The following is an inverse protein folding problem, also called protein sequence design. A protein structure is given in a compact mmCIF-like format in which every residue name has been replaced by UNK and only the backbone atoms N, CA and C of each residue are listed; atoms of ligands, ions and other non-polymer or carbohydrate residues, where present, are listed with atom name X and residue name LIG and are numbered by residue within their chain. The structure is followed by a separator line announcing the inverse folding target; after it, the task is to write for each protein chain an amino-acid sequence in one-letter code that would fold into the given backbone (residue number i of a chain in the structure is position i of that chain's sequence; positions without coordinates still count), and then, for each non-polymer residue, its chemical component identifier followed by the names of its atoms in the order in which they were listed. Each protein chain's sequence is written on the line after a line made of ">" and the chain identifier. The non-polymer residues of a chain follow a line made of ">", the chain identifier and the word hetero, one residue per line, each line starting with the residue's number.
data_IF_426940213895
#
_entry.id   IF_426940213895
#
_cell.length_a   1.000
_cell.length_b   1.000
_cell.length_c   1.000
_cell.angle_alpha   90.00
_cell.angle_beta   90.00
_cell.angle_gamma   90.00
#
_symmetry.space_group_name_H-M   'P 1'
#
loop_
_entity.id
_entity.type
_entity.pdbx_description
1 polymer ?
#
# COMPACT_ATOMS: atom_id res chain seq x y z
N UNK A 1 -0.56 -30.20 14.97
CA UNK A 1 -1.18 -29.44 15.99
C UNK A 1 -1.66 -28.38 14.83
N UNK A 2 -2.97 -28.51 14.38
CA UNK A 2 -4.06 -27.69 13.17
C UNK A 2 -4.82 -26.89 14.03
N UNK A 3 -4.84 -25.92 13.82
CA UNK A 3 -6.27 -25.76 14.26
C UNK A 3 -6.54 -23.89 14.36
N UNK A 4 -6.33 -23.09 13.46
CA UNK A 4 -7.60 -21.93 13.33
C UNK A 4 -7.36 -20.81 12.41
N UNK A 5 -7.88 -21.42 11.25
CA UNK A 5 -8.09 -20.64 9.69
C UNK A 5 -9.87 -20.95 9.47
N UNK A 6 -9.96 -20.49 10.53
CA UNK A 6 -11.70 -20.07 9.56
C UNK A 6 -12.46 -18.82 10.48
N UNK A 7 -11.86 -17.64 10.21
CA UNK A 7 -12.31 -16.57 10.17
C UNK A 7 -12.83 -15.59 8.93
N UNK A 8 -13.59 -15.80 8.49
CA UNK A 8 -13.35 -15.32 6.99
C UNK A 8 -14.15 -13.63 6.62
N UNK A 9 -12.84 -12.63 7.50
CA UNK A 9 -12.87 -11.71 7.22
C UNK A 9 -12.60 -11.44 5.84
N UNK A 10 -12.72 -10.88 4.77
CA UNK A 10 -12.14 -10.65 4.04
C UNK A 10 -11.42 -9.26 3.82
N UNK A 11 -9.85 -9.38 4.32
CA UNK A 11 -8.85 -9.02 4.28
C UNK A 11 -8.13 -8.82 5.59
N UNK A 12 -6.56 -8.84 5.38
CA UNK A 12 -5.57 -8.62 6.64
C UNK A 12 -5.63 -7.20 7.43
N UNK A 13 -6.17 -6.92 8.17
CA UNK A 13 -6.13 -6.19 9.07
C UNK A 13 -5.13 -5.00 9.48
N UNK A 14 -4.50 -5.87 10.36
CA UNK A 14 -3.04 -5.73 10.61
C UNK A 14 -2.14 -6.32 10.16
N UNK A 15 -0.48 -6.06 10.40
CA UNK A 15 0.76 -6.51 9.59
C UNK A 15 0.69 -7.46 10.28
N UNK A 16 0.83 -9.03 9.71
CA UNK A 16 0.61 -10.35 10.67
C UNK A 16 2.34 -10.90 9.64
N UNK A 17 3.28 -11.47 10.73
CA UNK A 17 4.47 -12.03 10.80
C UNK A 17 3.82 -13.41 11.39
N UNK A 18 4.96 -14.60 9.97
CA UNK A 18 5.42 -15.68 10.29
C UNK A 18 6.79 -15.99 9.70
N UNK A 19 6.92 -16.69 10.79
CA UNK A 19 8.90 -17.33 10.13
C UNK A 19 9.03 -18.48 10.21
N UNK A 20 9.62 -18.77 8.98
CA UNK A 20 10.13 -20.18 8.59
C UNK A 20 11.32 -20.06 8.23
N UNK A 21 11.92 -21.71 8.23
CA UNK A 21 13.53 -22.08 7.44
C UNK A 21 13.03 -21.80 5.95
N UNK A 22 14.05 -21.37 5.32
CA UNK A 22 14.21 -22.07 3.75
C UNK A 22 16.04 -21.92 3.44
N UNK A 23 15.98 -23.39 2.97
CA UNK A 23 17.40 -23.58 2.86
C UNK A 23 18.39 -22.91 3.89
N UNK A 24 18.19 -23.31 5.13
CA UNK A 24 19.15 -22.93 6.43
C UNK A 24 19.17 -22.03 6.76
N UNK A 25 18.23 -20.72 5.77
CA UNK A 25 18.12 -19.31 6.14
C UNK A 25 16.47 -19.21 7.40
N UNK A 26 16.48 -18.41 8.22
CA UNK A 26 15.11 -18.19 8.57
C UNK A 26 15.19 -16.91 7.83
N UNK A 27 13.16 -17.00 7.82
CA UNK A 27 13.14 -15.91 6.95
C UNK A 27 11.69 -15.78 7.59
N UNK A 28 11.42 -14.46 7.46
CA UNK A 28 10.75 -13.77 8.32
C UNK A 28 9.32 -13.29 7.27
N UNK A 29 8.42 -13.24 7.03
CA UNK A 29 7.12 -13.39 5.75
C UNK A 29 6.04 -11.98 6.77
N UNK A 30 6.16 -10.99 6.24
CA UNK A 30 5.60 -9.97 6.74
C UNK A 30 3.90 -9.76 5.57
N UNK A 31 2.89 -9.90 5.81
CA UNK A 31 2.06 -10.43 5.18
C UNK A 31 1.16 -8.69 5.85
N UNK A 32 0.77 -7.61 5.11
CA UNK A 32 0.44 -5.77 5.00
C UNK A 32 -0.81 -6.16 4.55
N UNK A 33 -1.78 -5.06 4.89
CA UNK A 33 -3.30 -4.87 4.47
C UNK A 33 -2.79 -4.39 3.16
N UNK A 34 -3.85 -4.56 2.56
CA UNK A 34 -4.07 -3.97 0.96
C UNK A 34 -4.25 -2.69 0.92
N UNK A 35 -3.42 -1.41 0.21
CA UNK A 35 -4.99 -0.80 -0.16
C UNK A 35 -6.14 -1.09 -0.81
N UNK A 36 -6.77 -0.06 -1.02
CA UNK A 36 -8.42 -0.32 -1.43
C UNK A 36 -9.26 -1.70 -0.40
N UNK A 37 -9.07 -1.44 0.77
CA UNK A 37 -10.04 -2.10 1.85
C UNK A 37 -11.15 -1.28 1.98
N UNK A 38 -12.28 -1.88 2.12
CA UNK A 38 -13.46 -0.93 2.57
C UNK A 38 -13.72 -0.78 3.86
N UNK A 39 -13.03 -1.12 4.81
CA UNK A 39 -12.80 -0.66 6.13
C UNK A 39 -11.62 0.07 6.53
N UNK A 40 -10.88 0.64 6.24
CA UNK A 40 -9.48 1.20 6.20
C UNK A 40 -9.07 2.15 4.89
N UNK A 41 -8.84 3.69 5.32
CA UNK A 41 -8.27 4.33 4.34
C UNK A 41 -6.97 4.20 3.87
N UNK A 42 -6.58 4.09 2.91
CA UNK A 42 -5.30 3.77 2.38
C UNK A 42 -4.01 4.53 3.10
N UNK A 43 -4.45 6.06 3.39
CA UNK A 43 -3.58 6.82 4.89
C UNK A 43 -3.18 5.90 5.73
N UNK A 44 -4.66 5.33 6.38
CA UNK A 44 -4.22 4.51 7.54
C UNK A 44 -3.52 3.14 7.42
N UNK A 45 -3.52 2.43 6.10
CA UNK A 45 -3.09 1.63 5.42
C UNK A 45 -1.20 1.76 5.44
N UNK A 46 -0.68 2.89 4.60
CA UNK A 46 0.49 3.30 4.50
C UNK A 46 1.31 3.83 5.93
N UNK A 47 0.18 4.72 6.60
CA UNK A 47 0.83 4.79 7.85
C UNK A 47 1.28 3.30 8.83
N UNK A 48 0.44 2.09 8.53
CA UNK A 48 0.84 0.88 9.52
C UNK A 48 1.95 0.46 8.57
N UNK A 49 1.96 0.35 7.43
CA UNK A 49 3.18 -0.05 6.79
C UNK A 49 4.49 0.86 6.76
N UNK A 50 4.36 2.00 7.30
CA UNK A 50 5.57 3.15 7.60
C UNK A 50 6.03 2.80 9.10
N UNK A 51 5.31 2.93 9.56
CA UNK A 51 5.19 2.50 11.61
C UNK A 51 6.44 1.23 11.14
N UNK A 52 5.58 0.00 10.62
CA UNK A 52 6.33 -1.37 10.60
C UNK A 52 7.65 -1.76 10.26
N UNK A 53 7.73 -1.01 8.97
CA UNK A 53 8.93 -0.79 8.44
C UNK A 53 10.11 0.07 9.22
N UNK A 54 9.30 1.19 9.43
CA UNK A 54 10.74 2.22 10.67
C UNK A 54 11.20 0.88 12.07
N UNK A 55 9.98 0.38 12.34
CA UNK A 55 10.19 -0.46 13.35
C UNK A 55 11.60 -1.58 13.05
N UNK A 56 11.50 -2.17 12.14
CA UNK A 56 12.35 -3.15 11.45
C UNK A 56 13.65 -2.47 11.54
N UNK A 57 13.52 -1.45 10.82
CA UNK A 57 14.86 -0.70 10.87
C UNK A 57 15.90 -0.43 12.03
N UNK A 58 15.16 -0.17 13.22
CA UNK A 58 15.68 0.59 14.38
C UNK A 58 15.90 -1.38 14.97
N UNK A 59 15.24 -2.25 14.83
CA UNK A 59 15.76 -3.36 14.99
C UNK A 59 16.94 -4.30 14.59
N UNK A 60 17.20 -3.50 13.37
CA UNK A 60 18.26 -4.27 12.49
C UNK A 60 17.34 -5.45 11.20
N UNK A 61 16.81 -5.48 11.48
CA UNK A 61 15.70 -6.09 10.23
C UNK A 61 15.70 -6.01 8.94
N UNK A 62 16.08 -6.11 8.00
CA UNK A 62 16.43 -5.87 6.76
C UNK A 62 15.47 -6.61 5.96
N UNK A 63 14.82 -5.58 4.98
CA UNK A 63 14.09 -6.63 4.21
C UNK A 63 15.04 -6.95 2.67
N UNK A 64 14.77 -8.96 2.68
CA UNK A 64 15.48 -9.05 1.25
C UNK A 64 14.70 -8.63 -0.46
N UNK A 65 13.51 -8.26 -0.14
CA UNK A 65 12.82 -7.96 -0.93
C UNK A 65 10.84 -7.48 -0.75
N UNK A 66 10.42 -7.40 -1.37
CA UNK A 66 8.62 -7.18 -1.77
C UNK A 66 7.72 -8.43 -3.11
N UNK A 67 7.05 -8.97 -2.51
CA UNK A 67 6.06 -9.40 -3.63
C UNK A 67 5.38 -8.67 -3.54
N UNK A 68 4.46 -8.08 -4.64
CA UNK A 68 3.05 -7.52 -5.38
C UNK A 68 2.78 -8.48 -5.91
N UNK A 69 1.49 -8.85 -5.11
CA UNK A 69 0.74 -10.03 -5.46
C UNK A 69 -0.89 -9.08 -6.21
N UNK A 70 -1.16 -10.13 -7.33
CA UNK A 70 -2.09 -9.59 -8.45
C UNK A 70 -2.82 -10.97 -8.94
N UNK A 71 -4.12 -11.03 -8.79
CA UNK A 71 -4.87 -12.31 -9.15
C UNK A 71 -5.29 -11.64 -11.14
N UNK A 72 -4.83 -13.09 -11.56
CA UNK A 72 -4.85 -12.78 -12.44
C UNK A 72 -6.55 -12.62 -13.34
N UNK A 73 -7.19 -13.26 -12.73
CA UNK A 73 -8.76 -13.23 -12.99
C UNK A 73 -9.17 -11.86 -13.14
N UNK A 74 -8.55 -11.16 -12.44
CA UNK A 74 -8.67 -9.59 -13.05
C UNK A 74 -9.12 -9.11 -14.09
N UNK A 75 -10.19 -8.47 -14.31
CA UNK A 75 -10.36 -8.24 -15.70
C UNK A 75 -9.10 -6.77 -16.17
N UNK A 76 -9.26 -5.65 -15.89
CA UNK A 76 -8.68 -4.66 -16.18
C UNK A 76 -7.78 -4.33 -14.67
N UNK A 77 -6.92 -3.71 -14.98
CA UNK A 77 -5.90 -2.79 -14.13
C UNK A 77 -6.21 -1.45 -14.12
N UNK A 78 -7.42 -1.11 -13.95
CA UNK A 78 -7.90 0.29 -13.86
C UNK A 78 -8.32 0.63 -12.61
N UNK A 79 -8.60 2.23 -11.98
CA UNK A 79 -8.72 2.69 -10.87
C UNK A 79 -7.92 2.43 -10.01
N UNK A 80 -8.64 1.79 -8.45
CA UNK A 80 -7.52 1.70 -7.81
C UNK A 80 -6.51 0.67 -7.93
N UNK A 81 -7.05 -0.45 -8.76
CA UNK A 81 -5.40 -1.07 -9.07
C UNK A 81 -4.29 -0.45 -9.69
N UNK A 82 -4.86 0.42 -10.32
CA UNK A 82 -3.61 1.10 -11.21
C UNK A 82 -3.24 2.53 -9.57
N UNK A 83 -3.87 2.94 -9.20
CA UNK A 83 -3.93 3.48 -7.52
C UNK A 83 -2.24 2.81 -6.76
N UNK A 84 -3.15 1.40 -6.85
CA UNK A 84 -1.97 1.05 -5.74
C UNK A 84 -0.79 0.59 -6.08
N UNK A 85 -0.88 0.20 -7.62
CA UNK A 85 0.56 0.12 -8.36
C UNK A 85 1.07 1.54 -8.32
N UNK A 86 0.89 2.87 -8.20
CA UNK A 86 1.64 3.86 -8.31
C UNK A 86 2.07 3.88 -6.45
N UNK A 87 0.99 4.05 -6.03
CA UNK A 87 1.53 3.47 -4.12
C UNK A 87 2.71 2.51 -4.19
N UNK A 88 2.57 1.56 -4.56
CA UNK A 88 3.83 0.65 -4.13
C UNK A 88 4.92 0.50 -4.88
N UNK A 89 5.12 1.74 -6.18
CA UNK A 89 6.31 2.19 -6.69
C UNK A 89 7.04 3.09 -5.49
N UNK A 90 5.95 3.98 -5.63
CA UNK A 90 6.25 5.17 -4.38
C UNK A 90 7.29 4.51 -3.23
N UNK A 91 6.39 3.85 -2.71
CA UNK A 91 7.27 2.76 -1.24
C UNK A 91 8.07 2.34 -1.37
N UNK A 92 8.22 1.44 -2.42
CA UNK A 92 9.74 1.01 -3.06
C UNK A 92 10.66 1.49 -3.36
N UNK A 93 10.91 2.49 -3.98
CA UNK A 93 11.87 3.37 -5.09
C UNK A 93 12.26 2.36 -5.82
N UNK A 94 12.70 2.88 -7.12
CA UNK A 94 13.06 2.34 -8.35
C UNK A 94 14.24 1.46 -8.08
N UNK A 95 15.25 2.20 -7.55
CA UNK A 95 16.41 1.31 -7.12
C UNK A 95 15.92 0.08 -6.33
N UNK A 96 14.78 -0.21 -5.86
CA UNK A 96 14.95 -1.24 -4.96
C UNK A 96 13.69 -2.62 -6.55
N UNK A 97 13.84 -2.24 -7.75
CA UNK A 97 12.96 -3.09 -8.24
C UNK A 97 13.58 -3.92 -8.72
N UNK A 98 14.82 -4.76 -8.69
CA UNK A 98 15.50 -5.75 -8.61
C UNK A 98 14.94 -6.31 -7.65
N UNK A 99 14.95 -5.81 -6.22
CA UNK A 99 14.06 -7.36 -5.34
C UNK A 99 12.67 -7.19 -5.33
N UNK A 100 12.20 -6.83 -6.24
CA UNK A 100 10.52 -6.90 -6.58
C UNK A 100 10.21 -8.36 -7.16
N UNK A 101 9.36 -8.87 -6.55
CA UNK A 101 8.78 -9.93 -7.30
C UNK A 101 6.98 -9.41 -7.38
N UNK A 102 6.81 -9.63 -8.29
CA UNK A 102 5.44 -8.92 -9.23
C UNK A 102 4.80 -10.49 -9.94
N UNK A 103 4.01 -10.96 -8.53
CA UNK A 103 3.25 -12.26 -8.25
C UNK A 103 1.99 -12.44 -8.72
N UNK A 104 1.61 -13.11 -10.37
CA UNK A 104 0.42 -13.45 -9.92
C UNK A 104 -0.39 -14.64 -9.54
N UNK A 105 -1.60 -14.46 -9.15
CA UNK A 105 -2.37 -15.57 -8.46
C UNK A 105 -3.67 -16.29 -8.96
N UNK A 106 -4.44 -16.89 -8.42
CA UNK A 106 -5.63 -17.49 -8.85
C UNK A 106 -5.79 -17.71 -10.39
N UNK A 107 -4.56 -18.35 -10.64
CA UNK A 107 -4.96 -19.30 -11.93
C UNK A 107 -5.99 -20.11 -12.38
N UNK A 108 -6.66 -20.81 -11.37
CA UNK A 108 -7.40 -21.27 -11.43
C UNK A 108 -8.78 -21.38 -11.38
N UNK A 109 -8.95 -19.69 -11.61
CA UNK A 109 -10.03 -18.96 -12.00
C UNK A 109 -10.10 -18.27 -13.60
N UNK A 110 -9.38 -18.86 -14.14
CA UNK A 110 -9.18 -18.18 -15.65
C UNK A 110 -8.71 -19.20 -16.59
N UNK A 111 -8.40 -19.37 -17.99
CA UNK A 111 -8.46 -20.04 -18.74
C UNK A 111 -6.71 -19.75 -18.82
N UNK A 112 -6.11 -20.92 -19.32
CA UNK A 112 -4.68 -20.74 -19.45
C UNK A 112 -3.80 -19.36 -20.31
N UNK A 113 -5.18 -19.62 -21.79
CA UNK A 113 -4.22 -18.72 -22.95
C UNK A 113 -4.95 -17.01 -22.28
N UNK A 114 -6.12 -16.55 -21.90
CA UNK A 114 -6.29 -16.17 -21.22
C UNK A 114 -5.38 -14.97 -20.32
N UNK A 115 -5.31 -15.94 -19.51
CA UNK A 115 -4.11 -16.19 -18.07
C UNK A 115 -3.10 -15.18 -18.76
N UNK A 116 -2.45 -16.26 -19.45
CA UNK A 116 -1.28 -15.78 -20.33
C UNK A 116 -0.99 -14.18 -20.93
N UNK A 117 -2.60 -14.21 -21.68
CA UNK A 117 -2.27 -12.54 -22.70
C UNK A 117 -2.53 -12.14 -21.74
N UNK A 118 -3.24 -12.06 -20.49
CA UNK A 118 -3.25 -10.83 -19.60
C UNK A 118 -1.91 -10.28 -18.72
N UNK A 119 -1.14 -11.43 -18.30
CA UNK A 119 0.11 -11.63 -17.81
C UNK A 119 1.09 -10.68 -18.99
N UNK A 120 1.46 -11.22 -20.03
CA UNK A 120 1.65 -9.98 -21.16
C UNK A 120 1.31 -9.02 -20.97
N UNK A 121 0.30 -8.68 -21.18
CA UNK A 121 -0.30 -7.03 -20.86
C UNK A 121 0.07 -5.94 -20.34
N UNK A 122 0.16 -7.08 -18.59
CA UNK A 122 0.99 -6.60 -17.53
C UNK A 122 2.60 -6.03 -17.61
N UNK A 123 2.90 -7.37 -17.93
CA UNK A 123 4.78 -7.00 -18.24
C UNK A 123 4.85 -6.14 -19.27
N UNK A 124 4.01 -6.06 -20.75
CA UNK A 124 4.62 -5.19 -21.90
C UNK A 124 4.08 -3.37 -21.89
N UNK A 125 3.05 -3.02 -20.28
CA UNK A 125 2.47 -2.14 -20.75
C UNK A 125 3.68 -1.10 -19.78
N UNK A 126 4.05 0.04 -20.03
CA UNK A 126 4.98 0.68 -19.39
C UNK A 126 4.05 1.13 -18.09
N UNK A 127 2.73 1.45 -17.88
CA UNK A 127 2.07 2.52 -16.90
C UNK A 127 2.00 1.00 -16.30
N UNK A 128 1.78 0.11 -16.40
CA UNK A 128 1.68 -1.37 -15.60
C UNK A 128 2.69 -2.20 -15.35
N UNK A 129 3.14 -2.93 -15.15
CA UNK A 129 4.68 -3.75 -14.88
C UNK A 129 5.48 -3.55 -15.66
N UNK A 130 5.66 -3.06 -17.34
CA UNK A 130 6.85 -2.84 -17.73
C UNK A 130 7.99 -2.08 -17.21
N UNK A 131 7.75 -0.76 -16.91
CA UNK A 131 8.48 0.13 -15.88
C UNK A 131 9.25 -0.50 -14.69
N UNK A 132 8.53 -1.42 -14.21
CA UNK A 132 8.97 -2.40 -12.93
C UNK A 132 10.23 -3.42 -13.45
N UNK A 133 9.30 -3.91 -14.42
CA UNK A 133 10.29 -4.97 -15.49
C UNK A 133 11.87 -4.28 -15.81
N UNK A 134 11.11 -3.38 -16.62
CA UNK A 134 12.81 -2.63 -17.35
C UNK A 134 14.11 -2.47 -16.25
N UNK A 135 13.84 -2.36 -15.17
CA UNK A 135 14.23 -2.03 -13.99
C UNK A 135 14.64 -3.09 -13.35
N UNK A 136 14.30 -4.12 -13.19
CA UNK A 136 14.56 -5.56 -12.39
C UNK A 136 13.91 -6.13 -12.14
N UNK A 137 12.51 -5.69 -11.46
CA UNK A 137 11.77 -6.72 -11.32
C UNK A 137 10.71 -7.53 -11.58
N UNK A 138 11.10 -9.09 -11.19
CA UNK A 138 10.69 -9.79 -12.01
C UNK A 138 9.38 -10.59 -12.05
N UNK A 139 8.47 -11.29 -12.90
CA UNK A 139 7.39 -11.93 -13.02
C UNK A 139 7.44 -12.78 -12.04
N UNK A 140 6.67 -13.26 -11.68
CA UNK A 140 5.93 -14.90 -11.28
C UNK A 140 5.37 -15.30 -10.90
N UNK A 141 4.88 -16.37 -11.42
CA UNK A 141 3.04 -17.36 -10.86
C UNK A 141 3.20 -18.06 -9.52
N UNK A 142 2.22 -17.68 -9.01
CA UNK A 142 1.66 -18.66 -7.98
C UNK A 142 0.73 -19.35 -8.35
N UNK A 143 0.96 -20.55 -8.90
CA UNK A 143 -0.17 -21.93 -9.04
C UNK A 143 0.57 -23.22 -9.33
N UNK A 144 -0.31 -24.08 -9.37
CA UNK A 144 0.47 -25.22 -9.80
C UNK A 144 -0.32 -26.33 -8.74
N UNK A 145 0.23 -27.68 -8.89
CA UNK A 145 -0.62 -28.49 -7.73
C UNK A 145 -0.46 -28.70 -6.49
N UNK A 146 1.19 -28.15 -6.42
CA UNK A 146 1.53 -28.01 -4.55
C UNK A 146 2.47 -26.77 -4.87
N UNK A 147 0.77 -25.69 -4.11
CA UNK A 147 1.06 -24.19 -3.75
C UNK A 147 2.21 -24.14 -2.93
N UNK A 148 2.42 -24.91 -1.70
CA UNK A 148 3.49 -24.54 -0.97
C UNK A 148 4.76 -24.79 -1.80
N UNK A 149 5.42 -25.42 -2.60
CA UNK A 149 6.63 -25.53 -3.67
C UNK A 149 6.39 -24.15 -4.45
N UNK A 150 5.46 -23.94 -4.61
CA UNK A 150 5.27 -22.75 -5.73
C UNK A 150 5.47 -21.13 -4.70
N UNK A 151 5.32 -21.28 -3.32
CA UNK A 151 5.22 -20.20 -2.36
C UNK A 151 7.24 -20.33 -2.26
N UNK A 152 7.32 -21.34 -1.74
CA UNK A 152 8.68 -21.15 -1.24
C UNK A 152 9.79 -21.12 -2.41
N UNK A 153 9.44 -21.29 -4.03
CA UNK A 153 10.27 -20.97 -4.98
C UNK A 153 10.24 -19.24 -5.35
N UNK A 154 9.30 -18.70 -4.58
CA UNK A 154 8.78 -17.30 -5.11
C UNK A 154 10.20 -16.58 -4.05
N UNK A 155 10.04 -17.18 -2.87
CA UNK A 155 10.83 -17.05 -1.25
C UNK A 155 11.88 -17.14 -1.18
N UNK A 156 12.75 -17.96 -2.10
CA UNK A 156 14.10 -18.74 -2.42
C UNK A 156 14.83 -17.50 -3.73
N UNK A 157 13.97 -16.96 -4.45
CA UNK A 157 14.30 -15.69 -5.39
C UNK A 157 14.60 -14.47 -4.97
N UNK A 158 14.16 -14.48 -3.50
CA UNK A 158 14.55 -12.89 -2.75
C UNK A 158 15.35 -13.20 -1.40
N UNK A 159 15.51 -14.20 -0.85
CA UNK A 159 16.54 -14.57 0.26
C UNK A 159 17.66 -14.40 -0.39
N UNK A 160 18.34 -14.88 -1.46
CA UNK A 160 19.42 -14.82 -2.04
C UNK A 160 19.83 -13.24 -2.82
N UNK A 161 19.11 -12.46 -2.94
CA UNK A 161 19.37 -10.68 -3.11
C UNK A 161 20.12 -9.71 -1.91
N UNK A 162 20.75 -9.15 -2.00
CA UNK A 162 21.34 -8.19 -0.88
C UNK A 162 19.89 -7.24 -0.42
N UNK A 163 19.82 -7.18 0.74
CA UNK A 163 18.73 -6.35 1.58
C UNK A 163 18.23 -4.90 0.95
N UNK A 164 17.33 -4.50 1.14
CA UNK A 164 17.07 -3.13 0.73
C UNK A 164 16.67 -2.67 1.52
N UNK A 165 16.31 -0.92 1.46
CA UNK A 165 16.11 0.42 2.21
C UNK A 165 15.09 1.05 1.22
N UNK A 166 13.83 0.65 1.96
CA UNK A 166 12.87 1.43 1.17
C UNK A 166 12.95 2.37 0.73
N UNK A 167 12.09 3.36 -0.30
CA UNK A 167 12.33 4.95 -0.47
C UNK A 167 11.56 5.19 0.83
N UNK A 168 10.00 4.97 1.26
CA UNK A 168 9.72 5.22 2.08
C UNK A 168 10.13 5.38 3.52
N UNK A 169 11.00 4.61 3.51
CA UNK A 169 12.23 4.99 5.22
C UNK A 169 12.87 5.85 5.13
N UNK A 170 13.66 6.00 3.43
CA UNK A 170 14.67 7.31 3.95
C UNK A 170 14.17 8.73 3.80
N UNK A 171 13.07 8.42 3.17
CA UNK A 171 12.08 9.75 2.98
C UNK A 171 11.51 10.25 4.35
N UNK A 172 11.22 9.05 5.01
CA UNK A 172 10.79 9.07 6.56
C UNK A 172 11.79 9.44 7.27
N UNK A 173 12.96 9.05 7.01
CA UNK A 173 14.02 9.10 8.31
C UNK A 173 15.03 10.68 8.12
N UNK A 174 14.86 10.93 6.25
CA UNK A 174 15.11 12.57 6.35
C UNK A 174 13.93 13.48 6.63
N UNK A 175 12.56 13.36 6.24
CA UNK A 175 11.41 14.21 6.44
C UNK A 175 10.92 13.97 7.48
N UNK A 176 10.75 13.45 8.33
CA UNK A 176 10.01 13.25 9.72
C UNK A 176 8.38 13.24 9.47
N UNK A 177 7.76 13.10 8.43
CA UNK A 177 6.37 13.04 8.41
C UNK A 177 6.22 12.08 7.06
N UNK A 178 5.04 11.23 7.58
CA UNK A 178 4.50 10.61 6.49
C UNK A 178 3.91 10.85 5.29
N UNK A 179 3.19 12.65 5.44
CA UNK A 179 2.63 13.31 4.28
C UNK A 179 3.95 13.88 3.34
N UNK A 180 4.95 14.00 4.01
CA UNK A 180 6.10 14.41 3.34
C UNK A 180 6.48 13.52 2.02
N UNK A 181 6.60 12.40 2.27
CA UNK A 181 6.97 11.11 1.32
C UNK A 181 6.53 11.42 0.14
N UNK A 182 6.90 10.51 -0.96
CA UNK A 182 6.60 10.37 -2.06
C UNK A 182 5.27 9.28 -1.89
N UNK A 183 4.92 8.58 -1.63
CA UNK A 183 3.66 8.22 -1.19
C UNK A 183 2.87 8.19 -0.60
N UNK A 184 2.76 9.19 0.40
CA UNK A 184 2.16 10.19 1.42
C UNK A 184 1.45 11.62 0.40
N UNK A 185 2.32 12.09 -0.60
CA UNK A 185 2.00 13.25 -1.64
C UNK A 185 0.48 12.65 -2.59
N UNK A 186 0.77 11.30 -2.90
CA UNK A 186 0.37 10.61 -3.99
C UNK A 186 -0.78 10.43 -2.88
N UNK A 187 -1.34 10.17 -1.71
CA UNK A 187 -2.69 10.16 -1.51
C UNK A 187 -3.25 11.49 -1.13
N UNK A 188 -2.47 12.89 -0.81
CA UNK A 188 -2.89 14.29 -0.78
C UNK A 188 -3.41 14.59 -1.93
N UNK A 189 -2.86 13.93 -3.35
CA UNK A 189 -3.04 14.71 -4.45
C UNK A 189 -4.58 14.71 -5.11
N UNK A 190 -4.22 12.87 -4.74
CA UNK A 190 -5.81 12.24 -5.47
C UNK A 190 -6.73 12.46 -4.29
N UNK A 191 -6.87 13.34 -3.26
CA UNK A 191 -7.63 13.88 -2.25
C UNK A 191 -8.41 15.36 -2.81
N UNK A 192 -7.05 15.88 -3.30
CA UNK A 192 -7.45 16.66 -3.81
C UNK A 192 -7.97 17.22 -5.46
N UNK A 193 -7.33 16.45 -6.10
CA UNK A 193 -8.26 15.70 -7.72
C UNK A 193 -10.08 15.59 -7.77
N UNK A 194 -10.19 14.74 -6.62
CA UNK A 194 -11.17 14.04 -5.88
C UNK A 194 -12.20 15.57 -5.35
N UNK A 195 -11.53 16.41 -4.92
CA UNK A 195 -12.53 17.69 -4.40
C UNK A 195 -12.67 19.00 -5.60
N UNK A 196 -11.51 18.56 -6.23
CA UNK A 196 -11.72 19.84 -7.61
C UNK A 196 -12.51 19.22 -8.88
N UNK A 197 -12.85 18.05 -9.07
CA UNK A 197 -13.92 17.06 -9.41
C UNK A 197 -14.86 17.17 -9.31
N UNK A 198 -15.38 17.39 -8.09
CA UNK A 198 -16.47 17.64 -6.95
C UNK A 198 -17.08 18.92 -6.87
N UNK A 199 -16.36 19.67 -6.78
CA UNK A 199 -16.20 21.33 -6.95
C UNK A 199 -17.03 21.44 -8.55
N UNK A 200 -16.23 21.51 -10.09
CA UNK A 200 -16.67 21.61 -11.13
C UNK A 200 -18.08 20.53 -11.26
N UNK A 201 -18.40 19.36 -10.97
CA UNK A 201 -19.35 18.73 -11.11
C UNK A 201 -20.55 19.93 -10.54
N UNK A 202 -20.20 20.19 -9.15
CA UNK A 202 -21.45 21.06 -8.24
C UNK A 202 -21.30 22.63 -9.09
N UNK A 203 -20.51 22.84 -10.01
CA UNK A 203 -20.70 24.48 -10.58
C UNK A 203 -21.52 24.22 -12.06
N UNK A 204 -21.66 22.90 -12.58
CA UNK A 204 -22.01 22.68 -13.31
C UNK A 204 -23.60 22.16 -13.30
N UNK A 205 -23.99 21.32 -11.72
CA UNK A 205 -25.10 21.28 -11.64
C UNK A 205 -25.80 22.95 -11.02
N UNK A 206 -25.29 23.61 -11.09
CA UNK A 206 -25.74 25.18 -10.33
C UNK A 206 -26.24 25.99 -11.46
N UNK A 207 -25.08 25.59 -12.69
CA UNK A 207 -25.30 26.47 -14.20
C UNK A 207 -26.53 25.69 -14.32
N UNK A 208 -26.76 24.35 -14.80
CA UNK A 208 -28.10 23.89 -14.67
C UNK A 208 -29.52 24.47 -14.21
N UNK A 209 -29.40 24.53 -12.71
CA UNK A 209 -30.25 24.37 -12.20
C UNK A 209 -30.40 26.49 -12.33
N UNK A 210 -29.72 27.51 -12.39
CA UNK A 210 -29.96 28.34 -13.26
C UNK A 210 -30.76 28.20 -14.31
N UNK A 211 -30.76 27.72 -15.17
CA UNK A 211 -31.72 27.43 -16.67
C UNK A 211 -32.81 27.01 -16.52
N UNK A 212 -32.80 26.32 -15.58
CA UNK A 212 -34.02 25.46 -15.13
C UNK A 212 -35.38 26.48 -14.21
N UNK A 213 -35.74 27.48 -14.70
CA UNK A 213 -37.04 28.29 -13.79
C UNK A 213 -37.86 27.54 -13.39
N UNK A 214 -37.17 26.28 -11.98
CA UNK A 214 -38.13 25.96 -10.78
C UNK A 214 -37.66 26.19 -9.57
N UNK A 215 -38.64 26.91 -9.07
CA UNK A 215 -37.89 27.40 -7.42
C UNK A 215 -38.36 26.10 -6.69
N UNK A 216 -39.20 25.56 -6.35
CA UNK A 216 -39.10 24.91 -5.70
C UNK A 216 -38.30 23.61 -5.62
N UNK A 217 -37.48 22.59 -6.90
CA UNK A 217 -36.91 21.88 -7.24
C UNK A 217 -35.31 22.64 -7.04
N UNK A 218 -35.15 23.48 -7.26
CA UNK A 218 -33.65 24.71 -6.81
C UNK A 218 -33.51 24.99 -5.39
N UNK A 219 -34.38 24.87 -4.49
CA UNK A 219 -34.55 24.90 -3.26
C UNK A 219 -34.49 23.48 -2.78
N UNK A 220 -35.07 22.68 -3.17
CA UNK A 220 -34.59 20.84 -2.49
C UNK A 220 -32.91 20.58 -3.04
N UNK A 221 -32.97 20.69 -4.31
CA UNK A 221 -31.93 20.60 -4.64
C UNK A 221 -30.16 21.15 -3.85
N UNK A 222 -30.26 21.92 -3.88
CA UNK A 222 -29.71 23.50 -2.85
C UNK A 222 -29.53 22.61 -1.59
N UNK A 223 -30.71 22.24 -0.52
CA UNK A 223 -30.40 21.71 0.56
C UNK A 223 -29.88 20.19 0.93
N UNK A 224 -29.84 19.42 -0.46
CA UNK A 224 -29.12 17.93 -0.79
C UNK A 224 -28.02 18.82 -0.80
N UNK A 225 -27.27 19.55 -1.86
CA UNK A 225 -26.07 20.40 -2.22
C UNK A 225 -25.56 20.50 -1.09
N UNK A 226 -25.98 21.30 -0.04
CA UNK A 226 -25.35 22.04 0.98
C UNK A 226 -25.06 20.22 2.04
N UNK A 227 -25.71 19.54 2.38
CA UNK A 227 -25.67 18.71 2.65
C UNK A 227 -24.57 17.70 2.55
N UNK A 228 -24.52 17.11 1.21
CA UNK A 228 -23.52 16.97 0.50
C UNK A 228 -21.88 17.31 0.69
N UNK A 229 -22.00 18.43 0.29
CA UNK A 229 -20.64 19.52 0.49
C UNK A 229 -20.47 19.56 2.05
N UNK A 230 -21.67 19.59 3.50
CA UNK A 230 -20.89 19.57 4.29
C UNK A 230 -20.29 17.87 4.61
N UNK A 231 -21.29 16.77 4.14
CA UNK A 231 -20.54 15.56 4.38
C UNK A 231 -19.25 15.67 3.83
N UNK A 232 -18.68 15.89 2.77
CA UNK A 232 -17.36 15.83 2.14
C UNK A 232 -16.29 16.35 2.79
N UNK A 233 -17.54 17.67 3.12
CA UNK A 233 -15.82 18.61 4.26
C UNK A 233 -15.74 18.16 5.18
N UNK A 234 -16.93 17.24 5.94
CA UNK A 234 -16.55 16.53 7.50
C UNK A 234 -15.62 15.63 7.16
N UNK A 235 -15.83 14.71 6.21
CA UNK A 235 -15.04 13.28 5.74
C UNK A 235 -13.93 14.18 5.64
N UNK A 236 -13.68 14.81 4.64
CA UNK A 236 -11.98 15.59 4.43
C UNK A 236 -11.26 16.12 5.73
N UNK A 237 -12.29 16.75 6.56
CA UNK A 237 -11.75 16.96 8.10
C UNK A 237 -11.35 16.31 8.85
N UNK A 238 -12.02 15.26 9.02
CA UNK A 238 -11.76 13.92 9.82
C UNK A 238 -10.56 13.08 8.97
N UNK A 239 -10.50 12.60 7.82
CA UNK A 239 -9.05 12.50 7.08
C UNK A 239 -7.73 13.21 7.31
N UNK A 240 -7.95 14.51 7.63
CA UNK A 240 -6.80 15.67 7.83
C UNK A 240 -6.52 15.35 9.29
N UNK A 241 -7.57 15.28 10.26
CA UNK A 241 -7.26 15.19 11.65
C UNK A 241 -6.69 13.90 11.86
N UNK A 242 -6.91 12.68 11.03
CA UNK A 242 -6.81 11.29 11.32
C UNK A 242 -5.32 11.42 10.98
N UNK A 243 -4.77 11.64 9.79
CA UNK A 243 -3.30 11.55 9.35
C UNK A 243 -2.67 12.89 10.34
N UNK A 244 -3.18 13.78 10.86
CA UNK A 244 -1.92 14.64 11.85
C UNK A 244 -2.05 13.56 12.92
N UNK A 245 -3.38 12.68 13.79
CA UNK A 245 -3.05 12.54 14.75
C UNK A 245 -2.17 11.12 14.51
N UNK A 246 -1.83 10.41 13.26
CA UNK A 246 -1.05 9.46 13.23
C UNK A 246 0.22 10.14 13.18
N UNK A 247 0.68 11.17 12.27
CA UNK A 247 1.73 11.77 11.76
C UNK A 247 2.35 11.89 13.15
N UNK A 248 1.50 12.18 14.05
CA UNK A 248 2.13 12.81 15.67
C UNK A 248 2.23 11.41 16.14
N UNK A 249 1.43 10.59 16.54
CA UNK A 249 1.32 9.23 17.15
C UNK A 249 2.89 8.43 16.29
N UNK A 250 2.83 8.40 15.22
CA UNK A 250 4.19 7.88 14.60
C UNK A 250 5.68 8.44 14.77
N UNK A 251 5.50 10.18 14.93
CA UNK A 251 6.71 10.92 15.26
C UNK A 251 7.09 10.43 17.10
N UNK A 252 5.87 10.30 17.95
CA UNK A 252 6.09 9.79 19.57
C UNK A 252 6.84 8.59 19.59
N UNK A 253 5.97 7.54 18.93
CA UNK A 253 7.12 6.08 19.15
C UNK A 253 8.14 6.06 18.28
N UNK A 254 8.81 6.55 17.20
CA UNK A 254 9.74 6.78 17.06
C UNK A 254 10.59 7.11 17.77
N UNK A 255 10.53 8.19 18.52
CA UNK A 255 11.48 9.23 19.66
C UNK A 255 11.13 8.06 20.98
N UNK A 256 10.39 7.50 21.12
CA UNK A 256 9.76 6.50 22.45
C UNK A 256 10.84 5.07 22.35
N UNK A 257 11.07 5.29 20.56
CA UNK A 257 11.95 3.53 20.64
C UNK A 257 13.49 4.27 20.78
N UNK A 258 14.02 5.06 19.97
CA UNK A 258 15.28 6.42 20.05
C UNK A 258 15.39 5.98 21.21
N UNK A 259 14.99 6.60 22.27
CA UNK A 259 15.25 6.50 23.52
C UNK A 259 15.30 5.32 24.29
N UNK A 260 14.30 4.50 23.70
CA UNK A 260 15.03 2.70 24.55
C UNK A 260 15.95 2.25 24.08
N UNK A 261 16.31 2.53 22.31
CA UNK A 261 17.67 1.91 22.03
C UNK A 261 19.28 2.67 22.87
N UNK A 262 18.78 4.11 22.76
CA UNK A 262 19.99 4.46 23.24
C UNK A 262 19.85 4.49 24.81
N UNK A 263 19.08 4.02 25.40
CA UNK A 263 19.29 3.27 26.94
C UNK A 263 19.56 2.27 27.13
N UNK A 264 19.23 1.26 26.09
CA UNK A 264 20.14 0.09 25.83
C UNK A 264 21.60 0.02 25.53
N UNK A 265 21.99 0.93 24.65
CA UNK A 265 23.37 0.94 23.79
C UNK A 265 24.02 1.72 24.68
N UNK A 266 23.67 2.44 25.96
CA UNK A 266 24.94 3.31 26.49
C UNK A 266 26.09 2.60 26.69
N UNK A 267 27.39 2.73 26.50
CA UNK A 267 28.25 1.77 26.33
C UNK A 267 28.38 1.08 28.09
N UNK A 268 28.35 0.22 28.47
CA UNK A 268 28.46 -0.34 29.49
C UNK A 268 29.63 -0.61 29.75
N UNK A 269 30.03 0.04 31.22
CA UNK A 269 31.31 0.00 31.77
C UNK A 269 32.07 -1.32 31.31
N UNK A 270 33.69 -1.36 31.09
CA UNK A 270 34.41 -2.08 30.94
C UNK A 270 34.56 -1.87 32.05
N UNK A 271 34.41 -3.34 32.63
CA UNK A 271 34.85 -4.15 34.04
C UNK A 271 36.32 -5.30 33.74
N UNK A 272 37.09 -3.83 34.41
CA UNK A 272 38.42 -5.15 33.94
C UNK A 272 38.71 -6.39 34.86
#
# INVERSE_FOLDING_TARGET
>A
MTDSLSNRATGTQDIQTANTTINGREVCFIDTPGFDDTNRSDVDILATIANWVQQANYERKHLSGIIYFHRIADTRMEGSSMKNLRMFRELCGEKNFSNVILCTTMWDKVEEEEGRRREQELESKETFWGSLVSRGAQVMQHRGPDLAASARKIAESLIQKDTIVLQLQEELDKNGTLSDTSAGRLLTSAIEDIKKKHQEEMAALKAEMKANDKKKEAELLRKHHEQEVERLRKATQELERRREEEARRFNEEIQRRQRKWENRHQPGCIIC
#
